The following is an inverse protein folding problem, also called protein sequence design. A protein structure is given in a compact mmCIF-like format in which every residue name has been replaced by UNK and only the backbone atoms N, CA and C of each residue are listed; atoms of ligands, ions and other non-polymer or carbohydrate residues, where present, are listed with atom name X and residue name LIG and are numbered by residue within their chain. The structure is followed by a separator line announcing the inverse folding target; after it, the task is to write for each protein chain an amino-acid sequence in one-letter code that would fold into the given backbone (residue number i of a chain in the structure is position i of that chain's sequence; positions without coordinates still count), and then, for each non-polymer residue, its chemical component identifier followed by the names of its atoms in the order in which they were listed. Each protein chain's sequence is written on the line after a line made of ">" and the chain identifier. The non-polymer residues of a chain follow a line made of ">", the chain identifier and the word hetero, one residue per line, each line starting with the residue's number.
data_IF_867004013758
#
_entry.id   IF_867004013758
#
_cell.length_a   1.000
_cell.length_b   1.000
_cell.length_c   1.000
_cell.angle_alpha   90.00
_cell.angle_beta   90.00
_cell.angle_gamma   90.00
#
_symmetry.space_group_name_H-M   'P 1'
#
loop_
_entity.id
_entity.type
_entity.pdbx_description
1 polymer ?
#
# COMPACT_ATOMS: atom_id res chain seq x y z
N UNK A 1 15.84 8.13 -10.64
CA UNK A 1 16.77 9.15 -10.05
C UNK A 1 16.14 10.89 -10.63
N UNK A 2 15.82 11.56 -9.40
CA UNK A 2 15.65 12.75 -10.08
C UNK A 2 15.87 13.26 -8.38
N UNK A 3 17.13 14.32 -8.39
CA UNK A 3 16.93 15.20 -7.46
C UNK A 3 16.65 16.81 -7.16
N UNK A 4 16.48 17.37 -6.32
CA UNK A 4 16.23 18.93 -6.69
C UNK A 4 17.35 19.50 -5.52
N UNK A 5 18.08 20.84 -5.84
CA UNK A 5 19.03 20.93 -5.12
C UNK A 5 18.34 22.49 -4.13
N UNK A 6 18.97 22.55 -2.87
CA UNK A 6 18.81 23.39 -1.72
C UNK A 6 18.57 24.33 -1.67
N UNK A 7 17.84 25.10 -0.71
CA UNK A 7 17.63 25.91 0.14
C UNK A 7 17.30 25.05 1.78
N UNK A 8 17.89 25.20 2.76
CA UNK A 8 17.42 24.63 3.77
C UNK A 8 17.21 23.23 3.94
N UNK A 9 18.13 22.86 4.40
CA UNK A 9 18.27 20.92 4.88
C UNK A 9 17.27 20.01 4.36
N UNK A 10 17.66 19.43 3.20
CA UNK A 10 16.65 18.51 2.24
C UNK A 10 17.00 16.91 3.49
N UNK A 11 16.07 17.36 3.80
CA UNK A 11 16.15 15.67 5.01
C UNK A 11 16.07 14.35 3.71
N UNK A 12 16.79 13.82 3.52
CA UNK A 12 16.19 12.37 2.81
C UNK A 12 14.48 12.17 2.88
N UNK A 13 13.79 12.35 2.03
CA UNK A 13 12.52 11.20 2.20
C UNK A 13 13.08 10.41 2.36
N UNK A 14 12.87 9.79 3.70
CA UNK A 14 12.71 7.93 4.09
C UNK A 14 11.48 7.27 3.00
N UNK A 15 11.43 6.39 2.92
CA UNK A 15 10.61 5.05 1.91
C UNK A 15 9.29 5.64 2.77
N UNK A 16 8.48 5.80 1.63
CA UNK A 16 6.95 5.94 1.48
C UNK A 16 5.86 4.87 2.91
N UNK A 17 4.87 5.04 2.68
CA UNK A 17 4.38 3.56 3.86
C UNK A 17 4.38 2.15 2.53
N UNK A 18 4.08 2.85 1.45
CA UNK A 18 3.46 1.91 0.34
C UNK A 18 5.28 1.00 0.38
N UNK A 19 6.04 1.89 -0.18
CA UNK A 19 7.35 1.82 -0.55
C UNK A 19 8.29 0.52 0.92
N UNK A 20 7.62 0.65 2.06
CA UNK A 20 7.88 -0.26 3.19
C UNK A 20 7.12 -1.76 3.30
N UNK A 21 5.74 -1.65 2.80
CA UNK A 21 4.95 -2.62 2.34
C UNK A 21 5.53 -3.54 1.84
N UNK A 22 5.87 -2.92 0.69
CA UNK A 22 6.25 -3.80 -0.40
C UNK A 22 7.35 -4.71 0.04
N UNK A 23 8.50 -3.54 0.52
CA UNK A 23 9.46 -4.36 1.02
C UNK A 23 9.69 -5.16 1.94
N UNK A 24 8.42 -5.58 2.78
CA UNK A 24 8.21 -5.82 4.02
C UNK A 24 9.12 -7.34 4.40
N UNK A 25 9.41 -7.98 3.20
CA UNK A 25 9.55 -9.56 3.67
C UNK A 25 11.47 -9.13 3.28
N UNK A 26 11.94 -7.89 2.79
CA UNK A 26 13.11 -7.78 3.12
C UNK A 26 13.66 -7.33 4.42
N UNK A 27 13.17 -6.71 5.32
CA UNK A 27 12.80 -6.67 6.89
C UNK A 27 13.36 -7.74 7.69
N UNK A 28 14.12 -7.74 8.87
CA UNK A 28 14.42 -8.79 9.54
C UNK A 28 13.49 -8.50 10.51
N UNK A 29 12.54 -9.79 11.14
CA UNK A 29 11.47 -9.82 11.18
C UNK A 29 11.91 -11.03 11.86
N UNK A 30 11.15 -11.38 13.39
CA UNK A 30 10.98 -12.60 14.29
C UNK A 30 10.34 -13.08 14.93
N UNK A 31 9.26 -12.45 14.65
CA UNK A 31 7.87 -13.29 14.85
C UNK A 31 7.43 -14.12 14.05
N UNK A 32 5.98 -14.34 14.42
CA UNK A 32 5.37 -15.59 13.88
C UNK A 32 4.14 -15.27 13.01
N UNK A 33 3.74 -14.23 12.65
CA UNK A 33 3.03 -13.75 11.61
C UNK A 33 3.66 -13.70 10.31
N UNK A 34 2.29 -14.48 9.39
CA UNK A 34 2.68 -14.27 7.86
C UNK A 34 2.44 -12.88 7.21
N UNK A 35 4.12 -12.23 7.04
CA UNK A 35 4.01 -10.55 6.29
C UNK A 35 3.27 -11.03 5.28
N UNK A 36 3.41 -12.34 4.69
CA UNK A 36 2.46 -12.07 3.22
C UNK A 36 0.95 -12.17 3.34
N UNK A 37 0.32 -12.30 4.26
CA UNK A 37 -0.66 -12.34 4.08
C UNK A 37 -1.89 -10.85 4.63
N UNK A 38 -0.35 -9.75 5.36
CA UNK A 38 -0.82 -8.33 5.80
C UNK A 38 -1.42 -7.54 4.34
N UNK A 39 -2.07 -6.88 4.86
CA UNK A 39 -3.02 -5.70 3.74
C UNK A 39 -2.20 -4.39 4.18
N UNK A 40 -2.08 -3.60 3.17
CA UNK A 40 -1.68 -2.59 3.39
C UNK A 40 -2.01 -1.43 4.64
N UNK A 41 -3.47 -1.47 4.81
CA UNK A 41 -3.99 -0.80 6.05
C UNK A 41 -3.51 -1.27 7.41
N UNK A 42 -3.45 -2.54 7.53
CA UNK A 42 -3.08 -3.38 8.54
C UNK A 42 -1.55 -3.19 9.27
N UNK A 43 -0.40 -2.75 7.83
CA UNK A 43 0.68 -2.46 7.82
C UNK A 43 0.88 -1.33 8.53
N UNK A 44 -0.21 -0.58 7.96
CA UNK A 44 0.11 0.94 8.13
C UNK A 44 -0.25 1.14 9.84
N UNK A 45 -1.14 0.86 10.54
CA UNK A 45 -2.24 0.96 11.55
C UNK A 45 -0.75 -0.06 12.15
N UNK A 46 -0.36 -1.01 12.24
CA UNK A 46 -0.19 -2.01 13.66
C UNK A 46 1.50 -2.20 13.33
N UNK A 47 2.34 -1.59 11.92
CA UNK A 47 3.84 -1.94 11.88
C UNK A 47 4.83 -0.67 11.70
N UNK A 48 5.91 -0.83 12.48
CA UNK A 48 6.47 0.14 12.25
C UNK A 48 8.18 -0.30 11.56
N UNK A 49 8.89 0.14 10.84
CA UNK A 49 9.71 -0.29 10.19
C UNK A 49 11.08 0.78 11.10
N UNK A 50 12.04 0.42 11.22
CA UNK A 50 13.21 0.96 12.16
C UNK A 50 14.35 0.55 11.66
N UNK A 51 15.14 1.30 10.92
CA UNK A 51 16.15 0.71 10.15
C UNK A 51 15.87 -0.62 9.46
N UNK A 52 16.20 -1.83 9.64
CA UNK A 52 16.09 -2.73 8.50
C UNK A 52 15.20 -3.45 9.45
N UNK A 53 14.81 -3.81 10.36
CA UNK A 53 14.17 -4.34 11.75
C UNK A 53 12.79 -4.02 11.37
N UNK A 54 11.56 -4.88 11.03
CA UNK A 54 9.99 -4.94 11.14
C UNK A 54 9.64 -5.10 12.34
N UNK A 55 9.31 -4.51 13.41
CA UNK A 55 8.45 -4.68 14.92
C UNK A 55 6.72 -4.71 14.26
N UNK A 56 6.03 -5.53 14.82
CA UNK A 56 4.72 -5.20 15.03
C UNK A 56 3.95 -4.17 16.43
N UNK A 57 3.39 -3.59 16.83
CA UNK A 57 2.91 -2.58 17.65
C UNK A 57 1.97 -3.00 18.66
N UNK A 58 2.60 -4.04 19.51
CA UNK A 58 1.31 -5.26 20.11
C UNK A 58 1.09 -4.47 21.20
N UNK A 59 1.58 -3.23 21.75
CA UNK A 59 1.35 -2.63 23.20
C UNK A 59 0.83 -1.54 22.79
N UNK A 60 0.66 -0.84 21.72
CA UNK A 60 0.12 0.80 21.65
C UNK A 60 -1.17 0.47 20.84
N UNK A 61 -2.04 1.83 20.62
CA UNK A 61 -3.25 1.98 19.91
C UNK A 61 -2.63 1.83 18.71
N UNK A 62 -3.82 1.13 17.48
CA UNK A 62 -3.77 1.13 16.53
C UNK A 62 -3.82 2.52 16.01
N UNK A 63 -2.79 3.15 14.72
CA UNK A 63 -2.58 4.27 14.34
C UNK A 63 -4.19 4.45 13.94
N UNK A 64 -5.11 5.88 13.73
CA UNK A 64 -6.00 6.27 13.20
C UNK A 64 -5.26 6.61 11.64
N UNK A 65 -5.21 5.87 10.84
CA UNK A 65 -4.98 6.20 9.49
C UNK A 65 -6.08 6.36 8.79
N UNK A 66 -6.46 7.59 8.38
CA UNK A 66 -7.20 8.49 7.86
C UNK A 66 -7.20 7.98 6.27
N UNK A 67 -7.92 7.31 6.01
CA UNK A 67 -7.58 7.15 4.46
C UNK A 67 -8.72 7.72 3.92
N UNK A 68 -9.31 8.80 3.37
CA UNK A 68 -9.64 9.25 2.30
C UNK A 68 -9.15 9.49 0.79
N UNK A 69 -10.04 8.12 0.00
CA UNK A 69 -9.59 8.41 -1.36
C UNK A 69 -9.98 9.63 -1.88
N UNK A 70 -8.74 10.21 -2.55
CA UNK A 70 -9.33 11.47 -3.71
C UNK A 70 -9.62 11.21 -4.49
N UNK A 71 -9.97 10.01 -4.69
CA UNK A 71 -10.69 9.70 -6.28
C UNK A 71 -11.85 9.51 -6.13
N UNK A 72 -13.25 9.78 -7.39
CA UNK A 72 -14.26 9.37 -7.62
C UNK A 72 -14.77 8.09 -7.32
N UNK A 73 -15.69 8.06 -6.52
CA UNK A 73 -16.40 6.06 -6.83
C UNK A 73 -17.68 6.29 -7.53
N UNK A 74 -17.84 6.83 -8.37
CA UNK A 74 -18.42 6.70 -9.35
C UNK A 74 -18.19 5.77 -10.64
N UNK A 75 -18.92 5.11 -11.02
CA UNK A 75 -18.39 4.29 -12.48
C UNK A 75 -18.24 4.72 -13.45
N UNK A 76 -18.48 5.93 -13.85
CA UNK A 76 -18.45 6.33 -14.84
C UNK A 76 -17.55 8.09 -14.95
N UNK A 77 -16.76 8.13 -13.69
CA UNK A 77 -15.98 8.86 -13.71
C UNK A 77 -14.66 8.71 -14.31
N UNK A 78 -13.75 9.43 -15.09
CA UNK A 78 -12.15 9.21 -14.93
C UNK A 78 -11.53 8.36 -14.11
N UNK A 79 -11.99 8.67 -13.14
CA UNK A 79 -11.17 8.41 -11.81
C UNK A 79 -11.39 7.20 -11.14
N UNK A 80 -12.37 6.53 -11.16
CA UNK A 80 -12.87 5.28 -10.49
C UNK A 80 -11.90 3.92 -10.73
N UNK A 81 -11.36 3.64 -11.85
CA UNK A 81 -10.01 3.08 -11.89
C UNK A 81 -8.99 3.02 -10.83
N UNK A 82 -8.78 4.16 -10.42
CA UNK A 82 -7.59 4.69 -9.03
C UNK A 82 -8.45 4.15 -7.78
N UNK A 83 -9.34 4.83 -7.68
CA UNK A 83 -10.69 4.74 -6.28
C UNK A 83 -10.88 2.87 -6.68
N UNK A 84 -11.22 2.30 -7.04
CA UNK A 84 -10.93 1.08 -7.33
C UNK A 84 -9.22 0.19 -7.04
N UNK A 85 -8.46 0.59 -7.41
CA UNK A 85 -6.65 0.38 -7.17
C UNK A 85 -6.79 0.76 -5.86
N UNK A 86 -7.35 2.01 -5.45
CA UNK A 86 -6.38 2.29 -3.83
C UNK A 86 -7.41 1.68 -2.81
N UNK A 87 -8.69 1.01 -3.00
CA UNK A 87 -9.02 0.48 -2.46
C UNK A 87 -8.99 -0.87 -2.12
N UNK A 88 -8.26 -1.51 -3.65
CA UNK A 88 -7.85 -2.98 -3.57
C UNK A 88 -6.90 -3.39 -2.58
N UNK A 89 -5.44 -2.14 -2.90
CA UNK A 89 -4.11 -1.76 -2.08
C UNK A 89 -4.32 -2.24 -0.72
N UNK A 90 -5.41 -1.12 -0.60
CA UNK A 90 -5.85 -1.26 1.39
C UNK A 90 -6.04 -2.70 2.05
N UNK A 91 -7.08 -3.12 1.27
CA UNK A 91 -7.83 -4.31 1.94
C UNK A 91 -7.34 -5.61 1.66
N UNK A 92 -6.64 -5.95 0.46
CA UNK A 92 -6.08 -7.37 0.18
C UNK A 92 -4.50 -7.19 0.06
N UNK A 93 -4.03 -8.29 0.38
CA UNK A 93 -2.61 -8.88 0.52
C UNK A 93 -2.00 -8.72 -0.94
N UNK A 94 -0.62 -8.08 -1.17
CA UNK A 94 -0.12 -7.85 -2.91
C UNK A 94 1.64 -7.83 -2.51
N UNK A 95 2.42 -8.28 -2.88
CA UNK A 95 3.40 -7.82 -3.94
C UNK A 95 3.83 -6.52 -4.88
N UNK A 96 3.11 -6.67 -5.81
CA UNK A 96 2.86 -5.69 -6.56
C UNK A 96 1.23 -4.53 -7.10
N UNK A 97 1.03 -3.30 -6.82
CA UNK A 97 -0.61 -3.42 -7.32
C UNK A 97 -1.18 -3.71 -8.35
N UNK A 98 -0.44 -4.18 -9.70
CA UNK A 98 -0.40 -5.37 -10.67
C UNK A 98 -1.63 -6.58 -10.28
N UNK A 99 -0.78 -7.25 -9.21
CA UNK A 99 -1.33 -8.58 -8.97
C UNK A 99 -2.85 -8.32 -8.52
N UNK A 100 -3.25 -7.26 -8.22
CA UNK A 100 -5.09 -6.96 -7.72
C UNK A 100 -5.34 -6.38 -8.82
N UNK A 101 -5.13 -6.75 -10.45
CA UNK A 101 -6.09 -6.21 -11.14
C UNK A 101 -6.89 -7.80 -11.94
N UNK A 102 -7.54 -8.30 -12.39
CA UNK A 102 -8.23 -9.01 -13.04
C UNK A 102 -8.50 -8.74 -14.33
N UNK A 103 -8.52 -9.72 -15.28
CA UNK A 103 -9.00 -9.75 -16.70
C UNK A 103 -10.20 -9.91 -16.89
N UNK A 104 -11.20 -9.22 -17.72
CA UNK A 104 -12.26 -9.30 -18.25
C UNK A 104 -12.27 -10.69 -18.79
N UNK A 105 -13.42 -11.08 -18.72
CA UNK A 105 -13.57 -12.71 -19.62
C UNK A 105 -13.53 -12.35 -21.00
N UNK A 106 -14.62 -11.42 -20.92
CA UNK A 106 -14.72 -11.04 -22.47
C UNK A 106 -13.94 -10.36 -23.40
N UNK A 107 -12.72 -9.43 -22.80
CA UNK A 107 -12.00 -8.38 -23.53
C UNK A 107 -10.63 -8.89 -23.59
N UNK A 108 -10.10 -9.74 -21.76
CA UNK A 108 -9.21 -10.04 -21.55
C UNK A 108 -8.08 -9.14 -21.01
N UNK A 109 -8.81 -7.61 -21.23
CA UNK A 109 -7.67 -6.28 -20.59
C UNK A 109 -8.08 -6.21 -18.77
N UNK A 110 -6.91 -6.50 -18.57
CA UNK A 110 -6.85 -6.08 -16.92
C UNK A 110 -7.14 -5.24 -16.48
N UNK A 111 -7.93 -5.10 -15.86
CA UNK A 111 -7.87 -3.77 -14.80
C UNK A 111 -8.85 -4.00 -13.24
N UNK A 112 -8.30 -2.73 -12.23
CA UNK A 112 -8.72 -2.77 -11.06
C UNK A 112 -10.11 -2.97 -10.80
N UNK A 113 -10.91 -1.82 -11.49
CA UNK A 113 -12.46 -1.84 -11.32
C UNK A 113 -13.31 -3.13 -11.51
N UNK A 114 -12.61 -4.19 -12.75
CA UNK A 114 -13.03 -5.63 -12.57
C UNK A 114 -13.18 -6.55 -11.46
N UNK A 115 -11.84 -6.15 -10.95
CA UNK A 115 -11.52 -7.12 -9.44
C UNK A 115 -12.35 -6.82 -8.46
N UNK A 116 -12.75 -5.46 -8.41
CA UNK A 116 -13.59 -4.58 -7.27
C UNK A 116 -15.09 -5.14 -7.17
N UNK A 117 -15.29 -5.95 -8.17
CA UNK A 117 -17.28 -6.34 -8.50
C UNK A 117 -17.17 -7.36 -7.76
#
# INVERSE_FOLDING_TARGET
>A
MAITIEEGAVRQAGLSMLDKYLKRHEYKYEGREDLGALTLLEFAKCWEVRGDTLRKRVRAAERAVMVFPRFDRDPEHDEYEDFCRTKLMLHHPFGSPEDLMEADPETGISSYSYAFR
#
